data_IF_491881511119
#
_entry.id   IF_491881511119
#
_cell.length_a   1.000
_cell.length_b   1.000
_cell.length_c   1.000
_cell.angle_alpha   90.00
_cell.angle_beta   90.00
_cell.angle_gamma   90.00
#
_symmetry.space_group_name_H-M   'P 1'
#
loop_
_entity.id
_entity.type
_entity.pdbx_description
1 polymer ?
#
# COMPACT_ATOMS: atom_id res chain seq x y z
N UNK A 1 33.13 -1.86 -45.20
CA UNK A 1 32.94 -1.11 -44.04
C UNK A 1 32.08 -2.19 -43.33
N UNK A 2 31.88 -2.84 -42.08
CA UNK A 2 31.40 -3.44 -41.61
C UNK A 2 30.37 -2.86 -40.83
N UNK A 3 29.15 -2.64 -41.06
CA UNK A 3 27.66 -2.40 -39.98
C UNK A 3 27.90 -3.08 -38.81
N UNK A 4 28.90 -2.49 -38.14
CA UNK A 4 28.23 -3.00 -36.23
C UNK A 4 26.67 -2.78 -36.22
N UNK A 5 26.27 -3.62 -35.99
CA UNK A 5 24.93 -3.24 -35.46
C UNK A 5 24.74 -3.68 -33.66
N UNK A 6 25.21 -3.10 -32.64
CA UNK A 6 24.81 -3.62 -31.62
C UNK A 6 23.34 -3.71 -31.22
N UNK A 7 22.91 -4.73 -30.71
CA UNK A 7 21.49 -5.45 -30.62
C UNK A 7 21.59 -4.09 -29.89
N UNK A 8 20.13 -3.16 -29.71
CA UNK A 8 19.85 -2.52 -29.17
C UNK A 8 18.52 -3.18 -27.82
N UNK A 9 19.09 -3.60 -27.13
CA UNK A 9 18.48 -4.11 -26.27
C UNK A 9 17.38 -3.47 -25.52
N UNK A 10 15.76 -3.89 -26.32
CA UNK A 10 14.89 -3.27 -25.75
C UNK A 10 14.67 -2.94 -24.11
N UNK A 11 13.95 -2.22 -23.77
CA UNK A 11 13.74 -2.15 -22.33
C UNK A 11 13.30 -3.18 -21.77
N UNK A 12 13.82 -3.74 -20.81
CA UNK A 12 13.03 -4.57 -20.16
C UNK A 12 12.26 -4.12 -19.21
N UNK A 13 10.78 -4.59 -19.57
CA UNK A 13 9.45 -4.23 -19.07
C UNK A 13 9.67 -4.40 -17.19
N UNK A 14 9.24 -3.61 -17.05
CA UNK A 14 8.53 -3.80 -15.39
C UNK A 14 7.09 -4.12 -15.13
N UNK A 15 7.10 -5.06 -14.02
CA UNK A 15 5.69 -5.06 -13.32
C UNK A 15 5.99 -4.63 -11.69
N UNK A 16 4.75 -3.60 -11.48
CA UNK A 16 5.32 -3.23 -9.69
C UNK A 16 4.17 -3.72 -9.35
N UNK A 17 4.36 -4.23 -8.70
CA UNK A 17 3.20 -5.33 -7.64
C UNK A 17 2.97 -4.54 -6.45
N UNK A 18 1.99 -3.72 -6.03
CA UNK A 18 1.53 -3.33 -4.83
C UNK A 18 0.25 -4.02 -4.35
N UNK A 19 1.12 -4.34 -3.15
CA UNK A 19 -0.04 -5.50 -2.21
C UNK A 19 0.22 -4.97 -0.93
N UNK A 20 -1.41 -4.08 -0.51
CA UNK A 20 -1.94 -3.67 0.53
C UNK A 20 -2.26 -4.99 1.29
N UNK A 21 -1.67 -4.73 2.73
CA UNK A 21 -2.13 -5.70 3.69
C UNK A 21 -2.49 -5.63 5.45
N UNK A 22 -2.80 -6.36 6.06
CA UNK A 22 -2.60 -6.60 7.40
C UNK A 22 -1.39 -6.67 8.12
N UNK A 23 -0.93 -6.45 9.60
CA UNK A 23 0.18 -6.58 10.12
C UNK A 23 -0.55 -7.35 10.91
N UNK A 24 -1.40 -7.68 11.51
CA UNK A 24 -2.66 -8.60 12.66
C UNK A 24 -2.82 -9.92 12.04
N UNK A 25 -2.59 -9.98 10.73
CA UNK A 25 -3.33 -11.44 9.51
C UNK A 25 -1.54 -12.30 9.81
N UNK A 26 -1.92 -13.14 9.17
CA UNK A 26 -0.40 -13.81 8.62
C UNK A 26 0.73 -12.93 8.14
N UNK A 27 2.22 -13.91 7.49
CA UNK A 27 3.11 -12.81 7.08
C UNK A 27 2.37 -12.98 5.29
N UNK A 28 3.36 -12.08 4.77
CA UNK A 28 3.33 -12.65 3.09
C UNK A 28 3.84 -13.53 2.70
N UNK A 29 3.58 -13.84 1.63
CA UNK A 29 4.27 -15.09 1.02
C UNK A 29 5.26 -15.07 0.40
N UNK A 30 5.47 -13.87 -0.20
CA UNK A 30 6.79 -13.13 -0.43
C UNK A 30 7.55 -12.00 0.21
N UNK A 31 8.80 -11.52 -0.16
CA UNK A 31 9.61 -10.94 0.81
C UNK A 31 9.33 -9.33 -0.30
N UNK A 32 8.78 -8.42 0.41
CA UNK A 32 8.70 -6.80 -0.39
C UNK A 32 10.11 -6.46 -0.73
N UNK A 33 10.07 -5.87 -1.18
CA UNK A 33 11.78 -5.21 -1.94
C UNK A 33 11.07 -3.15 -1.79
N UNK A 34 10.25 -3.23 -1.15
CA UNK A 34 9.55 -1.72 -0.53
C UNK A 34 8.64 -2.08 0.35
N UNK A 35 8.92 -1.93 1.68
CA UNK A 35 7.84 -1.88 2.32
C UNK A 35 7.59 -0.42 3.08
N UNK A 36 5.87 -0.47 3.41
CA UNK A 36 5.16 0.93 3.35
C UNK A 36 4.54 1.25 4.46
N UNK A 37 4.72 1.61 5.76
CA UNK A 37 3.76 1.66 6.72
C UNK A 37 2.73 2.81 7.49
N UNK A 38 1.45 2.66 6.68
CA UNK A 38 0.78 3.22 6.24
C UNK A 38 -0.16 3.67 7.53
N UNK A 39 0.50 2.82 9.08
CA UNK A 39 -0.28 3.22 10.27
C UNK A 39 -0.04 4.66 10.99
N UNK A 40 1.28 5.23 10.30
CA UNK A 40 1.60 7.14 10.33
C UNK A 40 0.71 7.67 10.16
N UNK A 41 -0.30 6.73 9.15
CA UNK A 41 -1.44 8.14 9.01
C UNK A 41 -2.52 7.89 10.05
N UNK A 42 -2.98 9.41 9.52
CA UNK A 42 -4.40 9.33 10.67
C UNK A 42 -5.51 8.42 10.22
N UNK A 43 -6.02 7.67 11.65
CA UNK A 43 -7.61 6.57 11.46
C UNK A 43 -8.53 7.72 10.72
N UNK A 44 -8.77 6.70 9.61
CA UNK A 44 -10.52 6.91 8.90
C UNK A 44 -11.50 6.81 10.27
N UNK A 45 -12.34 8.20 10.43
CA UNK A 45 -13.46 8.31 10.70
C UNK A 45 -14.38 7.12 10.92
N UNK A 46 -15.45 6.64 12.32
CA UNK A 46 -15.63 5.26 12.51
C UNK A 46 -16.72 4.94 11.29
N UNK A 47 -17.42 6.01 11.10
CA UNK A 47 -18.78 5.56 10.06
C UNK A 47 -18.16 5.52 8.74
N UNK A 48 -16.78 6.14 8.22
CA UNK A 48 -16.12 5.99 6.70
C UNK A 48 -15.76 4.74 6.94
N UNK A 49 -15.03 4.00 8.54
CA UNK A 49 -14.60 2.66 8.88
C UNK A 49 -15.57 1.59 8.55
N UNK A 50 -16.83 1.57 8.90
CA UNK A 50 -17.82 0.95 8.70
C UNK A 50 -18.52 0.43 7.70
N UNK A 51 -18.68 1.83 6.99
CA UNK A 51 -19.04 1.94 5.76
C UNK A 51 -18.74 1.29 4.62
N UNK A 52 -16.92 1.73 4.45
CA UNK A 52 -15.74 1.29 3.27
C UNK A 52 -14.88 0.89 3.69
N UNK A 53 -13.93 0.22 2.72
CA UNK A 53 -12.65 0.09 2.58
C UNK A 53 -11.85 0.84 2.00
N UNK A 54 -10.28 0.99 1.87
CA UNK A 54 -9.58 2.19 1.29
C UNK A 54 -9.72 2.23 -0.24
N UNK A 55 -10.55 1.47 -1.33
CA UNK A 55 -10.56 1.50 -2.45
C UNK A 55 -11.50 2.94 -2.97
N UNK A 56 -12.70 3.44 -1.44
CA UNK A 56 -13.21 4.20 -1.29
C UNK A 56 -13.27 5.71 -1.39
N UNK A 57 -13.87 6.52 -2.60
CA UNK A 57 -12.82 8.34 -2.78
C UNK A 57 -12.95 8.40 -1.77
N UNK A 58 -14.43 8.56 -0.61
CA UNK A 58 -15.02 9.33 0.35
C UNK A 58 -13.57 9.04 1.37
N UNK A 59 -13.25 7.50 1.48
CA UNK A 59 -12.41 7.54 2.65
C UNK A 59 -10.84 8.18 1.77
N UNK A 60 -10.24 7.82 0.64
CA UNK A 60 -9.13 8.39 0.48
C UNK A 60 -8.85 9.76 0.39
N UNK A 61 -10.37 10.40 0.10
CA UNK A 61 -10.41 11.85 0.20
C UNK A 61 -10.19 12.65 1.86
N UNK A 62 -10.66 11.51 2.69
CA UNK A 62 -10.49 12.23 4.30
C UNK A 62 -8.94 11.92 4.44
N UNK A 63 -8.42 10.73 3.84
CA UNK A 63 -6.70 10.65 4.25
C UNK A 63 -5.48 11.81 3.53
N UNK A 64 -6.30 11.79 2.09
CA UNK A 64 -5.74 13.04 1.42
C UNK A 64 -5.49 14.56 2.20
N UNK A 65 -6.64 14.42 2.68
CA UNK A 65 -6.43 16.10 4.03
C UNK A 65 -5.33 16.20 4.48
N UNK A 66 -4.44 15.06 5.10
CA UNK A 66 -3.71 14.68 5.92
C UNK A 66 -2.60 15.18 4.96
N UNK A 67 -1.66 16.60 5.11
CA UNK A 67 -0.29 16.33 4.62
C UNK A 67 0.91 14.92 4.28
N UNK A 68 0.39 14.48 5.81
CA UNK A 68 1.39 13.03 5.63
C UNK A 68 1.13 11.51 4.95
N UNK A 69 -0.54 12.20 4.61
CA UNK A 69 -0.54 11.07 3.35
C UNK A 69 0.01 11.20 1.74
N UNK A 70 0.86 12.54 1.55
CA UNK A 70 1.35 12.88 0.65
C UNK A 70 2.93 12.32 0.30
N UNK A 71 2.69 13.18 1.72
CA UNK A 71 4.63 13.27 1.78
C UNK A 71 4.85 10.88 1.88
N UNK A 72 4.05 10.39 2.54
CA UNK A 72 4.16 9.32 2.21
C UNK A 72 4.42 8.45 1.10
N UNK A 73 3.62 8.94 0.15
CA UNK A 73 3.33 8.76 -1.43
C UNK A 73 5.03 9.61 -1.72
N UNK A 74 5.40 10.27 -1.66
CA UNK A 74 6.45 11.31 -2.24
C UNK A 74 7.60 10.41 -1.79
N UNK A 75 7.62 9.60 -0.16
CA UNK A 75 9.07 8.88 0.08
C UNK A 75 9.17 7.30 -0.49
N UNK A 76 7.78 6.95 -0.93
CA UNK A 76 7.61 5.72 -1.57
C UNK A 76 8.33 5.59 -2.60
N UNK A 77 7.80 6.81 -3.80
CA UNK A 77 8.32 6.68 -4.49
C UNK A 77 9.77 6.66 -5.16
N UNK A 78 11.00 7.66 -4.24
CA UNK A 78 11.72 7.05 -4.71
C UNK A 78 12.92 5.48 -4.57
N UNK A 79 12.09 5.18 -3.36
CA UNK A 79 12.58 3.84 -2.49
C UNK A 79 12.37 2.54 -4.06
N UNK A 80 10.85 2.63 -4.65
CA UNK A 80 10.70 1.98 -5.35
C UNK A 80 11.34 2.26 -6.79
N UNK A 81 11.24 3.42 -7.08
CA UNK A 81 12.78 3.10 -7.82
C UNK A 81 14.21 2.48 -7.69
N UNK A 82 15.07 3.22 -6.65
CA UNK A 82 15.91 2.26 -6.69
C UNK A 82 15.81 0.77 -6.21
N UNK A 83 14.80 0.16 -5.59
CA UNK A 83 14.51 -1.10 -5.72
C UNK A 83 14.50 -1.18 -6.92
N UNK A 84 13.65 -1.10 -7.81
CA UNK A 84 13.66 -1.66 -9.45
C UNK A 84 15.76 -1.63 -9.85
N UNK A 85 15.84 -0.67 -10.08
CA UNK A 85 17.14 -0.21 -10.46
C UNK A 85 18.78 -1.42 -9.93
N UNK A 86 18.08 -1.75 -8.44
CA UNK A 86 18.97 -3.22 -8.02
C UNK A 86 18.50 -4.47 -8.42
N UNK A 87 17.53 -4.69 -8.62
CA UNK A 87 16.63 -5.65 -9.47
C UNK A 87 16.77 -5.61 -10.68
N UNK A 88 16.95 -4.54 -11.26
CA UNK A 88 17.45 -4.44 -12.93
C UNK A 88 19.31 -5.21 -12.86
N UNK A 89 19.61 -4.59 -11.99
CA UNK A 89 21.13 -4.42 -12.07
C UNK A 89 22.05 -5.99 -11.57
N UNK A 90 20.95 -6.97 -10.79
CA UNK A 90 20.98 -8.36 -10.80
C UNK A 90 20.99 -9.40 -11.64
N UNK A 91 20.18 -8.71 -12.60
CA UNK A 91 19.65 -9.73 -13.37
C UNK A 91 20.44 -9.94 -14.69
N UNK A 92 21.17 -8.24 -14.60
CA UNK A 92 22.33 -8.17 -15.72
C UNK A 92 23.78 -8.70 -15.31
N UNK A 93 23.73 -8.68 -14.55
CA UNK A 93 25.00 -9.48 -13.61
C UNK A 93 24.64 -10.89 -13.56
N UNK A 94 23.64 -11.49 -13.58
CA UNK A 94 23.54 -13.00 -13.34
C UNK A 94 23.38 -13.72 -14.95
N UNK A 95 23.51 -12.91 -15.89
CA UNK A 95 23.78 -13.38 -17.23
C UNK A 95 22.26 -13.94 -17.89
N UNK A 96 21.42 -14.19 -17.09
CA UNK A 96 20.13 -14.73 -16.91
C UNK A 96 19.52 -13.39 -18.31
N UNK A 97 19.85 -13.81 -19.63
CA UNK A 97 19.00 -13.02 -20.68
C UNK A 97 18.44 -13.56 -21.34
N UNK A 98 17.46 -14.53 -20.62
CA UNK A 98 16.39 -15.40 -20.51
C UNK A 98 14.79 -14.74 -20.26
N UNK A 99 15.45 -13.77 -18.96
CA UNK A 99 14.54 -12.50 -17.96
C UNK A 99 14.16 -11.28 -19.03
N UNK A 100 13.70 -11.10 -19.19
CA UNK A 100 12.26 -9.68 -19.98
C UNK A 100 12.33 -9.38 -19.42
N UNK A 101 11.54 -9.60 -17.95
CA UNK A 101 10.62 -9.00 -17.10
C UNK A 101 11.44 -8.44 -15.72
N UNK A 102 11.13 -6.85 -15.23
CA UNK A 102 11.73 -6.70 -13.85
C UNK A 102 10.67 -7.08 -12.40
N UNK A 103 10.52 -7.72 -11.92
CA UNK A 103 9.61 -7.60 -10.57
C UNK A 103 9.84 -6.98 -9.80
N UNK A 104 9.06 -5.86 -8.72
CA UNK A 104 9.23 -5.25 -8.10
C UNK A 104 7.89 -5.39 -6.87
N UNK A 105 7.97 -5.75 -5.85
CA UNK A 105 6.67 -6.03 -5.24
C UNK A 105 6.99 -4.89 -3.72
N UNK A 106 6.10 -4.47 -3.88
CA UNK A 106 5.79 -3.10 -2.90
C UNK A 106 4.79 -3.75 -1.91
N UNK A 107 5.25 -4.08 -0.35
CA UNK A 107 4.16 -4.05 0.21
C UNK A 107 3.63 -3.18 1.02
N UNK A 108 2.04 -2.62 1.41
CA UNK A 108 1.40 -1.52 1.83
C UNK A 108 0.75 -2.20 3.47
N UNK A 109 1.63 -1.53 4.87
CA UNK A 109 0.77 -1.94 5.66
C UNK A 109 0.21 -1.20 6.55
N UNK A 110 -1.07 -1.96 7.33
CA UNK A 110 -1.72 -1.46 8.30
C UNK A 110 -2.05 -2.36 9.44
N UNK A 111 -2.95 -1.96 10.45
CA UNK A 111 -3.19 -2.75 11.24
C UNK A 111 -4.07 -4.06 10.78
N UNK A 112 -5.34 -3.63 10.39
CA UNK A 112 -6.15 -4.74 9.68
C UNK A 112 -6.12 -5.07 8.15
N UNK A 113 -5.42 -3.94 7.34
CA UNK A 113 -5.59 -4.33 5.84
C UNK A 113 -6.67 -3.73 5.35
N UNK A 114 -7.53 -3.34 5.51
CA UNK A 114 -8.57 -2.52 4.74
C UNK A 114 -8.61 -1.27 4.38
N UNK A 115 -8.20 -0.37 5.25
CA UNK A 115 -8.55 0.82 4.96
C UNK A 115 -7.41 1.85 4.08
N UNK A 116 -6.15 1.78 5.36
CA UNK A 116 -5.45 3.10 5.32
C UNK A 116 -4.24 2.27 4.56
N UNK A 117 -4.00 1.35 4.60
CA UNK A 117 -2.92 0.53 3.65
C UNK A 117 -3.54 0.38 2.04
N UNK A 118 -4.84 -0.22 1.69
CA UNK A 118 -5.69 -0.58 0.63
C UNK A 118 -5.99 1.44 0.20
N UNK A 119 -5.77 2.06 0.85
CA UNK A 119 -6.08 3.63 0.09
C UNK A 119 -4.62 3.89 -0.61
N UNK A 120 -3.90 3.82 0.54
CA UNK A 120 -2.24 3.98 -0.05
C UNK A 120 -2.16 3.25 -1.26
N UNK A 121 -2.41 2.46 -1.20
CA UNK A 121 -1.65 1.13 -2.54
C UNK A 121 -2.40 1.58 -3.93
N UNK A 122 -3.83 2.22 -3.45
CA UNK A 122 -4.80 2.57 -4.46
C UNK A 122 -3.90 3.62 -5.12
N UNK A 123 -4.06 4.73 -4.77
CA UNK A 123 -3.32 6.24 -4.98
C UNK A 123 -1.84 6.11 -5.39
N UNK A 124 -1.11 4.80 -4.72
CA UNK A 124 0.36 4.86 -5.75
C UNK A 124 0.32 3.85 -6.78
N UNK A 125 -0.57 3.35 -6.57
CA UNK A 125 -1.01 2.67 -8.19
C UNK A 125 -1.23 3.42 -9.36
N UNK A 126 -2.15 5.27 -8.66
CA UNK A 126 -2.69 6.08 -9.80
C UNK A 126 -1.92 7.21 -10.02
N UNK A 127 -0.60 6.71 -9.77
CA UNK A 127 0.42 7.88 -9.59
C UNK A 127 0.91 8.13 -10.82
N UNK A 128 1.15 9.50 -11.58
CA UNK A 128 1.18 9.53 -13.15
C UNK A 128 2.53 9.57 -13.63
N UNK A 129 3.10 9.08 -12.64
CA UNK A 129 4.42 9.46 -12.45
C UNK A 129 5.87 8.07 -13.02
N UNK A 130 4.44 6.66 -12.87
CA UNK A 130 5.19 5.28 -13.26
C UNK A 130 5.54 5.19 -14.86
N UNK A 131 6.87 5.45 -15.16
CA UNK A 131 7.64 4.80 -16.70
C UNK A 131 6.06 4.15 -17.63
N UNK A 132 6.61 4.24 -18.75
CA UNK A 132 5.26 3.53 -19.82
C UNK A 132 5.62 2.21 -20.00
N UNK A 133 6.93 1.78 -19.38
CA UNK A 133 7.18 0.58 -19.62
C UNK A 133 7.26 -0.37 -18.07
N UNK A 134 5.99 0.33 -17.07
CA UNK A 134 5.93 -0.51 -16.04
C UNK A 134 4.30 -0.79 -16.28
N UNK A 135 4.06 -2.13 -16.13
CA UNK A 135 2.98 -2.76 -15.78
C UNK A 135 2.37 -2.31 -14.54
N UNK A 136 1.67 -1.60 -13.65
CA UNK A 136 1.22 -1.68 -12.37
C UNK A 136 0.00 -2.44 -12.17
N UNK A 137 -0.10 -3.28 -11.08
CA UNK A 137 -0.52 -4.35 -10.95
C UNK A 137 -1.30 -3.73 -8.90
N UNK A 138 -1.95 -3.54 -8.24
CA UNK A 138 -2.62 -3.41 -6.92
C UNK A 138 -3.14 -4.24 -7.23
N UNK A 139 -3.26 -4.99 -5.52
CA UNK A 139 -3.97 -6.15 -4.64
C UNK A 139 -4.07 -5.71 -3.39
N UNK A 140 -5.01 -6.15 -3.25
CA UNK A 140 -5.54 -5.70 -1.78
C UNK A 140 -5.86 -7.23 -0.44
N UNK A 141 -4.69 -7.96 -0.30
CA UNK A 141 -4.73 -9.25 0.54
C UNK A 141 -5.81 -9.14 1.09
N UNK A 142 -6.10 -8.91 1.87
CA UNK A 142 -7.29 -8.78 3.19
C UNK A 142 -8.69 -7.77 3.25
N UNK A 143 -8.51 -7.39 1.56
CA UNK A 143 -9.86 -6.93 1.33
C UNK A 143 -10.92 -7.36 -0.20
N UNK A 144 -9.89 -7.84 -0.63
CA UNK A 144 -9.97 -9.28 -1.90
C UNK A 144 -10.36 -10.99 -1.59
N UNK A 145 -10.55 -11.17 -0.18
CA UNK A 145 -10.42 -12.25 0.31
C UNK A 145 -11.82 -12.19 0.88
N UNK A 146 -13.14 -13.58 1.12
CA UNK A 146 -13.99 -13.34 1.62
C UNK A 146 -14.15 -12.79 3.22
N UNK A 147 -14.83 -11.78 3.45
CA UNK A 147 -14.90 -10.94 4.60
C UNK A 147 -16.68 -10.73 4.72
N UNK A 148 -17.10 -10.54 6.27
CA UNK A 148 -18.46 -10.23 6.39
C UNK A 148 -18.74 -8.95 6.11
N UNK A 149 -17.77 -8.24 5.75
CA UNK A 149 -18.48 -7.07 5.21
C UNK A 149 -18.21 -6.38 3.90
N UNK A 150 -17.88 -7.77 3.12
CA UNK A 150 -17.15 -7.53 1.47
C UNK A 150 -18.53 -7.14 1.05
N UNK A 151 -19.39 -7.67 0.72
CA UNK A 151 -21.09 -7.73 0.32
C UNK A 151 -21.08 -6.01 0.00
N UNK A 152 -21.61 -5.82 1.21
CA UNK A 152 -21.52 -4.04 1.78
C UNK A 152 -20.72 -3.20 1.47
N UNK A 153 -19.43 -3.21 1.66
CA UNK A 153 -18.38 -2.21 0.70
C UNK A 153 -18.54 -2.53 -0.29
N UNK A 154 -18.44 -3.71 -1.36
CA UNK A 154 -18.61 -3.50 -2.89
C UNK A 154 -20.41 -2.54 -2.64
N UNK A 155 -21.08 -3.12 -2.57
CA UNK A 155 -22.28 -2.51 -2.55
C UNK A 155 -22.08 -0.94 -2.39
N UNK A 156 -21.25 -0.31 -1.67
CA UNK A 156 -21.11 1.33 -1.26
C UNK A 156 -19.84 1.97 -2.82
N UNK A 157 -19.22 0.88 -2.75
CA UNK A 157 -18.18 1.25 -4.17
C UNK A 157 -19.03 1.49 -4.97
N UNK A 158 -20.13 0.68 -5.96
CA UNK A 158 -20.69 0.48 -7.00
C UNK A 158 -21.71 2.05 -6.74
N UNK A 159 -22.15 2.26 -5.59
CA UNK A 159 -23.07 3.67 -5.60
C UNK A 159 -21.77 4.50 -5.87
N UNK A 160 -20.91 4.46 -5.24
CA UNK A 160 -19.90 5.87 -5.64
C UNK A 160 -19.38 5.89 -6.98
N UNK A 161 -19.34 4.99 -7.87
CA UNK A 161 -18.92 4.82 -8.56
C UNK A 161 -19.73 4.87 -9.98
N UNK A 162 -21.05 5.25 -9.28
CA UNK A 162 -22.73 5.49 -9.99
C UNK A 162 -23.00 7.07 -9.58
N UNK A 163 -21.97 7.78 -8.63
CA UNK A 163 -22.06 8.99 -8.49
C UNK A 163 -23.05 9.18 -7.42
N UNK A 164 -23.20 8.23 -6.60
CA UNK A 164 -24.65 7.93 -5.77
C UNK A 164 -23.89 8.58 -3.94
N UNK A 165 -24.50 8.67 -3.06
CA UNK A 165 -23.74 8.88 -1.51
C UNK A 165 -23.56 7.89 -1.47
N UNK A 166 -22.64 7.68 -0.48
CA UNK A 166 -22.46 6.24 0.48
C UNK A 166 -23.43 6.42 1.77
N UNK A 167 -23.98 5.36 2.32
CA UNK A 167 -24.40 5.36 3.11
C UNK A 167 -23.98 5.44 4.80
N UNK A 168 -23.56 5.99 5.29
CA UNK A 168 -22.89 5.94 6.48
C UNK A 168 -23.53 5.70 7.49
N UNK A 169 -25.21 5.90 7.41
CA UNK A 169 -25.56 5.30 8.96
C UNK A 169 -26.26 4.30 9.31
N UNK A 170 -26.41 3.50 7.97
CA UNK A 170 -26.56 2.09 8.25
C UNK A 170 -25.45 0.75 8.00
N UNK A 171 -24.41 0.67 8.30
CA UNK A 171 -23.03 -0.16 8.35
C UNK A 171 -23.73 -1.37 7.56
N UNK A 172 -25.02 -1.60 7.30
CA UNK A 172 -25.51 -2.83 6.40
C UNK A 172 -25.19 -4.53 7.23
N UNK A 173 -24.58 -4.43 8.79
CA UNK A 173 -24.24 -5.87 10.10
C UNK A 173 -24.34 -4.90 10.81
N UNK A 174 -25.41 -5.92 11.93
CA UNK A 174 -25.30 -5.34 13.23
C UNK A 174 -23.80 -5.28 13.51
N UNK A 175 -23.61 -4.21 13.67
CA UNK A 175 -22.48 -3.62 14.64
C UNK A 175 -22.20 -4.21 15.90
N UNK A 176 -21.63 -5.01 16.23
CA UNK A 176 -21.17 -5.80 17.29
C UNK A 176 -19.66 -5.72 17.05
N UNK A 177 -19.48 -4.69 16.64
CA UNK A 177 -17.96 -4.04 16.28
C UNK A 177 -17.15 -4.18 17.90
N UNK A 178 -16.77 -4.81 18.81
CA UNK A 178 -16.15 -4.78 19.49
C UNK A 178 -14.84 -3.83 19.42
N UNK A 179 -14.80 -3.09 18.47
CA UNK A 179 -13.65 -2.64 17.84
C UNK A 179 -13.00 -1.09 18.47
N UNK A 180 -13.76 -0.60 18.93
CA UNK A 180 -13.63 0.87 19.98
C UNK A 180 -12.58 0.32 20.70
N UNK A 181 -12.12 -0.48 21.64
CA UNK A 181 -11.17 -0.56 22.39
C UNK A 181 -9.77 -0.13 21.97
N UNK A 182 -9.65 0.76 21.04
CA UNK A 182 -8.13 1.53 21.40
C UNK A 182 -8.22 2.03 22.59
N UNK A 183 -7.72 1.74 23.41
CA UNK A 183 -7.36 2.15 25.20
C UNK A 183 -5.92 2.92 24.55
N UNK A 184 -6.08 4.11 24.11
CA UNK A 184 -4.86 4.82 24.07
C UNK A 184 -5.07 5.81 25.80
N UNK A 185 -4.51 5.32 26.58
CA UNK A 185 -4.15 5.72 27.68
C UNK A 185 -2.92 7.10 27.58
N UNK A 186 -3.81 8.18 27.78
CA UNK A 186 -3.52 9.26 28.13
C UNK A 186 -1.97 9.52 29.74
N UNK A 187 -1.03 8.74 28.27
CA UNK A 187 0.05 9.45 29.06
C UNK A 187 0.62 10.33 28.19
N UNK A 188 0.49 11.68 29.03
CA UNK A 188 1.55 12.97 29.17
C UNK A 188 3.19 12.19 28.43
N UNK A 189 3.30 12.05 27.35
CA UNK A 189 4.97 11.63 26.76
C UNK A 189 6.01 13.27 27.31
N UNK A 190 7.02 12.95 28.02
CA UNK A 190 7.53 13.91 28.47
C UNK A 190 8.82 13.82 27.73
N UNK A 191 9.64 14.66 27.16
CA UNK A 191 10.61 14.72 26.74
C UNK A 191 11.64 14.06 26.71
N UNK A 192 11.82 13.00 27.48
CA UNK A 192 12.32 11.98 27.64
C UNK A 192 12.10 10.42 27.15
N UNK A 193 11.55 10.57 26.78
CA UNK A 193 10.73 9.33 25.51
C UNK A 193 11.23 9.78 24.01
N UNK A 194 11.31 11.22 24.02
CA UNK A 194 11.65 11.44 22.19
C UNK A 194 13.07 10.99 22.19
N UNK A 195 14.08 10.71 23.29
CA UNK A 195 15.68 10.66 22.70
C UNK A 195 15.50 8.88 23.08
N UNK A 196 14.83 8.11 23.36
CA UNK A 196 14.93 6.85 23.21
C UNK A 196 14.55 6.36 21.77
N UNK A 197 14.07 6.34 21.57
CA UNK A 197 13.46 6.36 19.85
C UNK A 197 14.57 6.68 18.72
N UNK A 198 15.52 7.23 19.04
CA UNK A 198 17.22 7.20 18.28
C UNK A 198 17.72 5.94 18.27
N UNK A 199 17.43 4.97 19.21
CA UNK A 199 18.84 4.19 18.86
C UNK A 199 18.23 2.86 18.03
N UNK A 200 19.30 2.76 17.06
CA UNK A 200 19.38 2.02 15.91
C UNK A 200 18.63 0.43 16.26
N UNK A 201 18.10 0.01 14.75
CA UNK A 201 17.95 -1.40 14.62
C UNK A 201 18.48 -2.41 14.99
N UNK A 202 18.37 -2.72 16.19
CA UNK A 202 19.09 -4.30 16.37
C UNK A 202 18.84 -5.23 15.40
N UNK A 203 19.70 -6.26 14.51
CA UNK A 203 19.75 -7.02 13.66
C UNK A 203 19.35 -8.25 14.23
N UNK A 204 17.83 -8.69 14.17
CA UNK A 204 17.53 -9.95 14.02
C UNK A 204 16.90 -10.77 12.85
N UNK A 205 17.86 -11.76 12.31
CA UNK A 205 17.42 -12.38 10.72
C UNK A 205 16.44 -12.98 10.79
N UNK A 206 15.79 -12.98 9.47
CA UNK A 206 14.94 -13.46 8.98
C UNK A 206 13.85 -12.42 9.02
#
# INVERSE_FOLDING_TARGET
MLSNTNPTTAPRSTILHITSYALKGPPLDFEPDVHINARRLINPPSELRKACDGRCEGLRRNLRADPAFQELLAEAQPRIFEAEQKRRALIINGQDHAVRMVEVNVAVACVRGRHRSTAVAEELGKLPVWPEHYEVKVHHRDVDTPHQYQKWHQQNLERERNGEAVDLDNPGIGSKDSDDEDSYGSHSTSEEDRRRSEAEPRSTAW
#
